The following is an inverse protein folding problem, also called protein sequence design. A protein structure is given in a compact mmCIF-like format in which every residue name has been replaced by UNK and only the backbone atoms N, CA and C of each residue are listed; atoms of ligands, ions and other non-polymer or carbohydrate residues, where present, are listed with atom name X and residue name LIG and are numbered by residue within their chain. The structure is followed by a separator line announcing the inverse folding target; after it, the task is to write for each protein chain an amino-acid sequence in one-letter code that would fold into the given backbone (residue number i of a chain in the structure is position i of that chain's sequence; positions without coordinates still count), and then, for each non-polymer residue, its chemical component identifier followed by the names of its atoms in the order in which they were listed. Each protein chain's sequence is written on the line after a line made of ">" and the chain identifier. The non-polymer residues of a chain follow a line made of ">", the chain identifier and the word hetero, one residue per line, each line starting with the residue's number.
data_IF_848088674607
#
_entry.id   IF_848088674607
#
_cell.length_a   1.000
_cell.length_b   1.000
_cell.length_c   1.000
_cell.angle_alpha   90.00
_cell.angle_beta   90.00
_cell.angle_gamma   90.00
#
_symmetry.space_group_name_H-M   'P 1'
#
loop_
_entity.id
_entity.type
_entity.pdbx_description
1 polymer ?
#
# COMPACT_ATOMS: atom_id res chain seq x y z
N UNK A 1 -23.00 13.80 4.60
CA UNK A 1 -22.91 12.94 5.06
C UNK A 1 -21.20 12.24 5.03
N UNK A 2 -20.53 12.57 5.84
CA UNK A 2 -19.22 11.96 6.27
C UNK A 2 -19.84 10.37 6.61
N UNK A 3 -18.61 9.82 5.87
CA UNK A 3 -18.63 8.21 6.43
C UNK A 3 -17.98 8.18 7.14
N UNK A 4 -18.20 7.90 8.64
CA UNK A 4 -16.82 7.50 9.49
C UNK A 4 -16.34 6.51 9.43
N UNK A 5 -15.50 6.34 8.89
CA UNK A 5 -14.85 4.81 8.73
C UNK A 5 -14.02 4.63 9.95
N UNK A 6 -14.20 3.26 10.25
CA UNK A 6 -14.09 2.91 11.74
C UNK A 6 -12.47 2.88 11.64
N UNK A 7 -11.60 2.91 13.09
CA UNK A 7 -10.50 3.29 13.21
C UNK A 7 -9.80 1.66 12.84
N UNK A 8 -8.91 2.03 12.34
CA UNK A 8 -8.07 0.32 11.85
C UNK A 8 -7.91 -0.71 12.71
N UNK A 9 -7.95 0.16 13.99
CA UNK A 9 -8.12 -1.05 14.93
C UNK A 9 -9.34 -1.84 15.67
N UNK A 10 -10.42 -1.40 15.53
CA UNK A 10 -11.82 -2.27 15.57
C UNK A 10 -12.22 -2.97 14.29
N UNK A 11 -11.59 -2.57 13.01
CA UNK A 11 -12.00 -3.39 11.88
C UNK A 11 -10.90 -4.45 12.14
N UNK A 12 -9.68 -4.60 12.75
CA UNK A 12 -8.96 -5.98 13.28
C UNK A 12 -9.49 -6.98 14.07
N UNK A 13 -9.69 -6.40 15.14
CA UNK A 13 -10.50 -7.21 16.64
C UNK A 13 -11.56 -7.52 15.89
N UNK A 14 -12.42 -7.03 14.82
CA UNK A 14 -13.92 -7.70 13.87
C UNK A 14 -13.59 -9.17 13.58
N UNK A 15 -12.02 -8.57 12.99
CA UNK A 15 -11.88 -9.80 12.04
C UNK A 15 -11.43 -11.21 12.86
N UNK A 16 -10.68 -10.99 13.64
CA UNK A 16 -10.18 -11.74 14.55
C UNK A 16 -11.62 -12.29 15.73
N UNK A 17 -12.18 -11.47 15.72
CA UNK A 17 -12.93 -12.27 16.09
C UNK A 17 -13.71 -13.02 15.48
N UNK A 18 -14.15 -12.45 14.13
CA UNK A 18 -14.99 -13.44 13.05
C UNK A 18 -13.95 -14.49 12.67
N UNK A 19 -12.95 -14.49 12.51
CA UNK A 19 -11.73 -15.73 12.82
C UNK A 19 -11.90 -16.96 13.47
N UNK A 20 -11.86 -16.23 14.82
CA UNK A 20 -11.70 -17.12 15.95
C UNK A 20 -13.36 -17.85 15.93
N UNK A 21 -14.71 -17.26 15.70
CA UNK A 21 -16.17 -18.09 15.65
C UNK A 21 -15.75 -19.09 14.28
N UNK A 22 -14.99 -18.99 13.10
CA UNK A 22 -15.07 -20.20 11.97
C UNK A 22 -14.28 -20.94 12.38
N UNK A 23 -13.20 -20.70 13.46
CA UNK A 23 -12.50 -21.97 13.79
C UNK A 23 -13.32 -22.54 15.04
N UNK A 24 -14.10 -22.28 15.57
CA UNK A 24 -14.85 -23.04 16.43
C UNK A 24 -15.73 -23.93 16.04
N UNK A 25 -16.88 -23.19 14.52
CA UNK A 25 -17.51 -23.86 14.25
C UNK A 25 -16.42 -25.03 13.39
N UNK A 26 -15.39 -25.19 12.53
CA UNK A 26 -14.85 -25.43 12.15
C UNK A 26 -14.35 -27.25 12.70
N UNK A 27 -14.27 -26.97 14.23
CA UNK A 27 -13.56 -27.46 15.34
C UNK A 27 -14.70 -28.62 16.09
N UNK A 28 -16.64 -28.08 15.54
CA UNK A 28 -17.24 -28.69 15.85
C UNK A 28 -18.19 -29.57 14.85
N UNK A 29 -17.45 -30.44 13.91
CA UNK A 29 -17.89 -31.64 12.72
C UNK A 29 -17.32 -32.90 13.44
N UNK A 30 -17.53 -33.06 14.73
CA UNK A 30 -17.62 -34.45 15.24
C UNK A 30 -19.12 -34.12 15.66
N UNK A 31 -20.04 -34.50 14.46
CA UNK A 31 -21.41 -35.22 14.91
C UNK A 31 -22.38 -34.51 15.78
N UNK A 32 -23.02 -34.12 15.21
CA UNK A 32 -24.79 -33.33 16.01
C UNK A 32 -25.67 -33.21 15.25
N UNK A 33 -26.35 -34.37 15.15
CA UNK A 33 -27.77 -34.27 14.40
C UNK A 33 -28.57 -33.18 15.51
N UNK A 34 -29.21 -32.05 15.04
CA UNK A 34 -30.34 -31.43 15.29
C UNK A 34 -30.70 -30.49 14.75
N UNK A 35 -32.42 -30.57 14.17
CA UNK A 35 -32.93 -29.65 13.66
C UNK A 35 -33.33 -28.71 14.38
N UNK A 36 -33.32 -27.31 13.17
CA UNK A 36 -34.15 -26.44 13.64
C UNK A 36 -34.32 -24.97 12.89
N UNK A 37 -35.99 -25.12 12.70
CA UNK A 37 -36.52 -23.65 11.92
C UNK A 37 -36.04 -22.65 11.21
N UNK A 38 -36.99 -22.51 10.23
CA UNK A 38 -36.84 -21.67 8.84
C UNK A 38 -36.96 -20.55 9.33
N UNK A 39 -36.49 -19.25 8.70
CA UNK A 39 -37.33 -17.83 8.32
C UNK A 39 -36.78 -17.72 6.03
N UNK A 40 -37.96 -17.50 6.17
CA UNK A 40 -37.95 -17.16 4.35
C UNK A 40 -37.66 -15.37 4.25
N UNK A 41 -36.67 -15.34 3.15
CA UNK A 41 -36.74 -13.78 2.17
C UNK A 41 -36.92 -14.28 0.49
N UNK A 42 -37.62 -14.64 0.64
CA UNK A 42 -38.20 -14.72 -1.33
C UNK A 42 -36.67 -14.18 -2.36
N UNK A 43 -36.70 -15.20 -3.21
CA UNK A 43 -36.06 -15.11 -3.95
C UNK A 43 -35.01 -14.44 -4.73
N UNK A 44 -34.06 -15.03 -4.94
CA UNK A 44 -33.75 -16.01 -6.19
C UNK A 44 -32.67 -17.45 -6.07
N UNK A 45 -32.95 -17.99 -6.66
CA UNK A 45 -32.69 -19.61 -6.55
C UNK A 45 -31.50 -20.29 -6.31
N UNK A 46 -31.06 -19.56 -5.28
CA UNK A 46 -29.65 -20.31 -4.41
C UNK A 46 -30.06 -21.83 -3.87
N UNK A 47 -30.24 -22.41 -4.62
CA UNK A 47 -30.10 -23.58 -3.74
C UNK A 47 -28.29 -23.94 -4.25
N UNK A 48 -28.06 -24.46 -2.95
CA UNK A 48 -26.88 -24.85 -2.89
C UNK A 48 -27.74 -26.32 -2.48
N UNK A 49 -27.94 -27.26 -3.77
CA UNK A 49 -27.69 -28.23 -3.89
C UNK A 49 -26.33 -28.91 -3.56
N UNK A 50 -26.31 -29.95 -2.61
CA UNK A 50 -24.86 -30.70 -3.58
C UNK A 50 -24.99 -31.09 -4.85
N UNK A 51 -23.72 -30.68 -5.05
CA UNK A 51 -23.59 -30.98 -6.79
C UNK A 51 -23.59 -32.17 -6.88
N UNK A 52 -24.70 -32.74 -6.86
CA UNK A 52 -24.51 -34.57 -7.52
C UNK A 52 -23.81 -34.25 -9.29
N UNK A 53 -22.77 -34.64 -8.93
CA UNK A 53 -21.71 -34.78 -9.94
C UNK A 53 -22.22 -35.68 -11.50
N UNK A 54 -23.85 -36.32 -11.28
CA UNK A 54 -24.26 -37.30 -12.20
C UNK A 54 -24.18 -36.71 -13.01
N UNK A 55 -23.78 -37.19 -14.45
CA UNK A 55 -23.95 -36.83 -16.31
C UNK A 55 -25.36 -36.42 -16.24
N UNK A 56 -26.54 -36.75 -15.60
CA UNK A 56 -28.02 -36.31 -15.50
C UNK A 56 -28.03 -34.85 -15.20
N UNK A 57 -27.55 -34.46 -14.16
CA UNK A 57 -27.85 -32.94 -13.60
C UNK A 57 -27.05 -32.01 -14.37
N UNK A 58 -25.69 -32.75 -14.61
CA UNK A 58 -24.80 -31.14 -15.61
C UNK A 58 -25.32 -30.69 -16.73
N UNK A 59 -26.35 -31.43 -16.83
CA UNK A 59 -26.88 -30.64 -18.68
C UNK A 59 -27.82 -29.93 -18.20
N UNK A 60 -28.29 -29.54 -16.94
CA UNK A 60 -29.39 -28.15 -16.70
C UNK A 60 -28.30 -27.40 -16.28
N UNK A 61 -27.05 -27.26 -15.97
CA UNK A 61 -26.22 -26.46 -15.72
C UNK A 61 -25.11 -26.11 -16.29
N UNK A 62 -24.69 -26.80 -17.54
CA UNK A 62 -23.72 -26.42 -18.46
C UNK A 62 -23.90 -25.36 -19.13
N UNK A 63 -22.98 -24.63 -20.37
CA UNK A 63 -23.01 -24.42 -21.08
C UNK A 63 -22.49 -24.87 -22.26
N UNK A 64 -23.59 -24.41 -23.82
CA UNK A 64 -22.81 -25.44 -25.08
C UNK A 64 -20.97 -25.29 -24.85
N UNK A 65 -20.73 -26.48 -25.53
CA UNK A 65 -19.38 -26.04 -25.61
C UNK A 65 -18.48 -25.07 -26.42
N UNK A 66 -19.19 -24.99 -27.27
CA UNK A 66 -18.66 -23.66 -28.80
C UNK A 66 -19.03 -22.29 -27.84
N UNK A 67 -19.80 -22.15 -27.15
CA UNK A 67 -19.92 -20.80 -26.45
C UNK A 67 -18.68 -20.69 -25.46
N UNK A 68 -17.80 -21.77 -24.89
CA UNK A 68 -17.32 -21.57 -23.44
C UNK A 68 -15.90 -21.71 -24.68
N UNK A 69 -15.86 -22.47 -25.57
CA UNK A 69 -14.41 -22.05 -26.54
C UNK A 69 -14.70 -20.89 -27.26
N UNK A 70 -15.30 -20.39 -27.34
CA UNK A 70 -15.07 -18.88 -27.82
C UNK A 70 -14.51 -18.06 -26.75
N UNK A 71 -15.52 -18.24 -26.14
CA UNK A 71 -14.95 -17.40 -24.69
C UNK A 71 -13.62 -17.43 -24.03
N UNK A 72 -13.35 -18.88 -23.89
CA UNK A 72 -11.74 -18.99 -23.91
C UNK A 72 -10.82 -18.34 -24.91
N UNK A 73 -11.07 -18.36 -26.12
CA UNK A 73 -9.99 -17.86 -27.06
C UNK A 73 -10.34 -16.48 -27.00
N UNK A 74 -11.34 -15.83 -26.53
CA UNK A 74 -11.89 -14.50 -26.51
C UNK A 74 -10.86 -13.62 -25.36
N UNK A 75 -10.73 -14.65 -24.77
CA UNK A 75 -10.14 -14.00 -23.15
C UNK A 75 -8.98 -14.49 -23.12
N UNK A 76 -8.28 -15.51 -23.91
CA UNK A 76 -6.99 -15.41 -23.81
C UNK A 76 -6.51 -16.50 -22.77
N UNK A 77 -5.63 -16.56 -23.04
CA UNK A 77 -5.11 -17.72 -21.94
C UNK A 77 -4.68 -16.85 -20.38
N UNK A 78 -4.39 -17.52 -19.66
CA UNK A 78 -3.55 -16.81 -18.40
C UNK A 78 -2.28 -16.20 -18.32
N UNK A 79 -1.40 -16.85 -19.40
CA UNK A 79 -0.15 -15.89 -19.13
C UNK A 79 -0.27 -14.64 -20.17
N UNK A 80 -1.12 -14.68 -21.64
CA UNK A 80 -1.38 -13.21 -22.26
C UNK A 80 -1.51 -12.29 -20.77
N UNK A 81 -2.60 -12.91 -20.18
CA UNK A 81 -3.20 -11.46 -18.93
C UNK A 81 -1.99 -11.44 -18.30
N UNK A 82 -1.21 -12.03 -17.64
CA UNK A 82 -0.26 -12.22 -16.87
C UNK A 82 1.06 -10.89 -17.44
N UNK A 83 0.97 -11.14 -18.86
CA UNK A 83 2.63 -10.44 -19.37
C UNK A 83 1.76 -9.01 -19.96
N UNK A 84 0.88 -8.87 -20.16
CA UNK A 84 0.07 -7.28 -20.14
C UNK A 84 0.12 -6.78 -18.80
N UNK A 85 -0.10 -7.55 -17.83
CA UNK A 85 -0.18 -6.96 -16.27
C UNK A 85 0.87 -6.42 -15.99
N UNK A 86 1.98 -7.30 -15.74
CA UNK A 86 3.93 -7.47 -15.93
C UNK A 86 4.00 -5.72 -17.16
N UNK A 87 3.87 -5.93 -18.58
CA UNK A 87 3.87 -4.43 -19.73
C UNK A 87 3.25 -3.30 -18.74
N UNK A 88 2.25 -3.00 -17.74
CA UNK A 88 1.65 -2.39 -17.49
C UNK A 88 2.68 -1.77 -16.32
N UNK A 89 3.07 -2.55 -15.56
CA UNK A 89 3.51 -2.39 -14.17
C UNK A 89 5.39 -2.06 -14.48
N UNK A 90 5.71 -2.33 -15.55
CA UNK A 90 6.91 -2.13 -16.02
C UNK A 90 7.08 -0.57 -16.35
N UNK A 91 5.97 -0.05 -17.06
CA UNK A 91 5.64 1.25 -17.42
C UNK A 91 5.69 1.93 -16.77
N UNK A 92 4.67 1.77 -15.59
CA UNK A 92 4.35 2.57 -14.15
C UNK A 92 5.97 3.10 -13.69
N UNK A 93 6.28 1.30 -13.62
CA UNK A 93 8.48 1.84 -12.65
C UNK A 93 9.09 2.95 -13.42
N UNK A 94 8.72 2.45 -14.65
CA UNK A 94 10.00 3.63 -15.46
C UNK A 94 9.18 5.07 -15.29
N UNK A 95 7.58 5.29 -15.70
CA UNK A 95 7.02 6.63 -15.48
C UNK A 95 7.76 7.23 -13.72
N UNK A 96 7.34 6.65 -12.84
CA UNK A 96 8.27 6.74 -11.23
C UNK A 96 10.01 7.04 -11.15
N UNK A 97 10.63 6.28 -11.97
CA UNK A 97 11.55 6.65 -11.40
C UNK A 97 12.41 7.85 -12.68
N UNK A 98 11.69 8.08 -13.63
CA UNK A 98 11.90 9.54 -13.97
C UNK A 98 11.53 10.12 -13.51
N UNK A 99 10.04 10.64 -12.74
CA UNK A 99 9.79 11.35 -11.76
C UNK A 99 10.40 11.47 -10.76
N UNK A 100 10.74 10.98 -10.06
CA UNK A 100 11.79 10.63 -9.10
C UNK A 100 13.52 11.17 -9.44
N UNK A 101 14.09 11.17 -10.25
CA UNK A 101 15.13 11.57 -10.83
C UNK A 101 14.84 13.13 -10.95
N UNK A 102 13.79 13.44 -12.18
CA UNK A 102 14.02 15.06 -12.28
C UNK A 102 13.66 15.78 -10.89
N UNK A 103 12.58 15.23 -9.80
CA UNK A 103 12.66 15.62 -8.75
C UNK A 103 14.17 16.13 -7.92
N UNK A 104 14.93 15.00 -8.29
CA UNK A 104 16.26 14.88 -7.61
C UNK A 104 16.89 16.10 -8.27
N UNK A 105 17.10 15.75 -9.41
CA UNK A 105 17.72 17.09 -10.25
C UNK A 105 17.18 18.11 -9.71
N UNK A 106 15.74 18.56 -9.86
CA UNK A 106 15.75 20.19 -9.24
C UNK A 106 15.82 20.10 -8.11
N UNK A 107 16.03 19.73 -7.37
CA UNK A 107 16.54 19.74 -5.51
C UNK A 107 18.10 19.58 -5.81
N UNK A 108 18.86 19.47 -6.41
CA UNK A 108 20.19 19.41 -6.87
C UNK A 108 20.72 20.98 -7.05
N UNK A 109 19.62 21.33 -8.17
CA UNK A 109 19.83 22.72 -9.07
C UNK A 109 19.60 23.53 -7.82
N UNK A 110 18.64 23.43 -7.03
CA UNK A 110 17.48 24.64 -5.99
C UNK A 110 19.24 24.91 -5.31
N UNK A 111 19.70 23.36 -4.27
CA UNK A 111 20.84 23.81 -3.53
C UNK A 111 22.01 24.51 -3.93
N UNK A 112 22.45 24.52 -5.58
CA UNK A 112 23.38 25.31 -6.12
C UNK A 112 23.20 26.59 -6.10
N UNK A 113 21.96 27.07 -6.51
CA UNK A 113 21.28 27.92 -6.60
C UNK A 113 21.30 28.75 -5.18
N UNK A 114 21.13 28.51 -4.19
CA UNK A 114 20.93 29.08 -2.56
C UNK A 114 22.21 29.76 -2.10
N UNK A 115 22.31 31.04 -2.39
CA UNK A 115 23.13 32.29 -2.14
C UNK A 115 24.31 31.70 -0.70
N UNK A 116 25.01 31.21 -0.69
CA UNK A 116 25.66 30.87 0.74
C UNK A 116 26.26 32.24 0.92
N UNK A 117 25.47 32.60 2.38
CA UNK A 117 25.60 33.79 3.05
C UNK A 117 27.05 34.17 3.78
N UNK A 118 27.63 34.72 3.09
CA UNK A 118 29.08 35.26 3.43
C UNK A 118 29.33 35.53 4.90
N UNK A 119 29.57 35.35 5.44
CA UNK A 119 29.68 35.37 6.93
C UNK A 119 31.13 36.01 7.72
N UNK A 120 31.86 36.05 6.29
CA UNK A 120 33.34 35.84 6.70
C UNK A 120 34.03 37.37 6.62
N UNK A 121 33.27 38.18 6.26
CA UNK A 121 34.04 39.71 6.17
C UNK A 121 33.84 39.92 7.54
N UNK A 122 32.64 40.05 7.82
CA UNK A 122 32.23 41.37 8.91
C UNK A 122 33.14 40.97 10.16
N UNK A 123 32.82 39.22 10.33
CA UNK A 123 33.24 38.91 11.30
C UNK A 123 35.00 39.21 11.66
N UNK A 124 35.73 39.02 10.21
CA UNK A 124 37.29 38.96 10.11
C UNK A 124 37.81 40.81 10.41
N UNK A 125 36.71 42.11 10.24
CA UNK A 125 37.25 43.02 10.57
C UNK A 125 36.54 43.62 12.21
N UNK A 126 35.92 42.75 12.32
CA UNK A 126 35.48 43.04 13.96
C UNK A 126 36.73 42.12 14.55
N UNK A 127 37.12 41.19 14.28
CA UNK A 127 38.85 40.45 14.96
C UNK A 127 39.69 41.64 14.56
N UNK A 128 40.11 41.97 13.60
CA UNK A 128 40.91 43.37 13.23
C UNK A 128 40.65 44.30 14.29
N UNK A 129 39.50 45.20 14.50
CA UNK A 129 40.02 46.31 16.04
C UNK A 129 39.41 45.54 16.89
N UNK A 130 39.89 44.83 17.55
CA UNK A 130 39.41 44.21 18.77
C UNK A 130 41.00 44.11 19.51
N UNK A 131 41.89 43.79 18.14
CA UNK A 131 43.51 43.79 18.48
C UNK A 131 43.76 44.84 18.76
N UNK A 132 43.87 46.25 18.99
CA UNK A 132 44.40 47.27 18.46
C UNK A 132 44.55 47.55 20.23
N UNK A 133 44.04 46.68 21.50
CA UNK A 133 44.69 48.06 22.72
C UNK A 133 44.59 47.25 24.03
N UNK A 134 45.69 46.06 23.75
CA UNK A 134 46.14 45.23 24.71
C UNK A 134 47.52 45.18 24.93
N UNK A 135 48.42 46.63 24.32
CA UNK A 135 49.90 46.36 25.17
C UNK A 135 50.24 47.81 25.35
N UNK A 136 50.29 48.01 26.72
CA UNK A 136 51.47 48.40 27.56
C UNK A 136 51.02 48.99 29.16
N UNK A 137 51.44 48.02 29.61
CA UNK A 137 51.73 48.46 30.93
C UNK A 137 53.10 47.45 31.37
N UNK A 138 54.03 48.18 31.06
CA UNK A 138 55.90 47.55 31.20
C UNK A 138 56.05 47.79 32.31
N UNK A 139 56.50 46.98 33.47
CA UNK A 139 56.80 46.94 34.70
C UNK A 139 58.04 47.99 34.76
N UNK A 140 57.97 49.03 36.04
CA UNK A 140 58.91 49.86 36.68
C UNK A 140 59.26 48.56 37.65
N UNK A 141 60.49 48.71 37.77
CA UNK A 141 60.97 47.99 39.18
C UNK A 141 61.67 49.06 39.57
N UNK A 142 62.48 49.53 40.58
CA UNK A 142 62.82 48.65 41.74
C UNK A 142 63.26 49.58 43.17
N UNK A 143 63.77 48.93 44.21
CA UNK A 143 64.31 49.44 45.35
C UNK A 143 65.39 50.40 45.05
#
# INVERSE_FOLDING_TARGET
>A
MATAEEPILSRIERLDNMLRQLEEIRGCNRSSKSSCASTPTSASDGRISSLDFSPKSLEKHCRPIENVIMEAEAKGTLIQRLTHVEDRVLKLCLQLEDEWEAERKMEQEKKMKQPKKKKGLKQLMQQCLNVRGKHDKKQEGSI
#
